data_IF_520862265883
#
_entry.id   IF_520862265883
#
_cell.length_a   1.000
_cell.length_b   1.000
_cell.length_c   1.000
_cell.angle_alpha   90.00
_cell.angle_beta   90.00
_cell.angle_gamma   90.00
#
_symmetry.space_group_name_H-M   'P 1'
#
loop_
_entity.id
_entity.type
_entity.pdbx_description
1 polymer ?
#
# COMPACT_ATOMS: atom_id res chain seq x y z
N UNK A 1 -11.04 -7.22 6.76
CA UNK A 1 -10.52 -6.28 5.95
C UNK A 1 -11.06 -5.59 4.92
N UNK A 2 -11.47 -6.88 3.91
CA UNK A 2 -11.75 -6.35 2.86
C UNK A 2 -13.36 -5.43 2.92
N UNK A 3 -14.21 -5.39 3.94
CA UNK A 3 -15.06 -4.58 3.97
C UNK A 3 -14.65 -3.64 4.06
N UNK A 4 -13.96 -3.15 5.38
CA UNK A 4 -12.65 -1.78 5.37
C UNK A 4 -12.62 -1.21 4.08
N UNK A 5 -11.57 -2.05 3.53
CA UNK A 5 -11.02 -1.25 2.43
C UNK A 5 -12.15 -0.75 0.97
N UNK A 6 -13.38 -1.46 1.35
CA UNK A 6 -13.91 -0.73 -0.13
C UNK A 6 -14.83 0.41 0.97
N UNK A 7 -15.17 0.68 2.01
CA UNK A 7 -15.51 1.46 2.44
C UNK A 7 -14.51 3.03 2.32
N UNK A 8 -13.29 2.44 2.69
CA UNK A 8 -12.08 3.44 2.60
C UNK A 8 -12.19 3.80 1.55
N UNK A 9 -12.10 3.02 0.43
CA UNK A 9 -11.94 3.41 -0.56
C UNK A 9 -13.46 4.50 -1.44
N UNK A 10 -14.32 3.90 -1.34
CA UNK A 10 -15.41 4.92 -2.14
C UNK A 10 -15.81 6.20 -1.03
N UNK A 11 -15.14 6.36 0.50
CA UNK A 11 -15.12 7.64 1.39
C UNK A 11 -14.02 8.45 0.74
N UNK A 12 -12.72 8.14 0.38
CA UNK A 12 -11.79 8.43 0.39
C UNK A 12 -12.40 9.16 -1.94
N UNK A 13 -12.96 8.48 -2.25
CA UNK A 13 -12.87 8.84 -3.81
C UNK A 13 -14.00 10.07 -4.06
N UNK A 14 -15.12 9.77 -2.91
CA UNK A 14 -15.95 10.77 -2.87
C UNK A 14 -15.28 12.04 -1.84
N UNK A 15 -14.38 11.88 -1.25
CA UNK A 15 -13.70 13.32 -0.67
C UNK A 15 -13.06 13.93 -1.96
N UNK A 16 -12.33 13.30 -2.83
CA UNK A 16 -11.66 13.94 -3.69
C UNK A 16 -12.35 14.86 -4.45
N UNK A 17 -13.51 14.08 -4.92
CA UNK A 17 -14.23 15.34 -5.69
C UNK A 17 -14.94 16.71 -5.18
N UNK A 18 -14.58 16.94 -3.86
CA UNK A 18 -14.79 18.02 -3.57
C UNK A 18 -14.04 19.25 -3.63
N UNK A 19 -13.99 20.18 -4.34
CA UNK A 19 -13.08 21.36 -4.82
C UNK A 19 -12.54 21.36 -3.82
N UNK A 20 -13.52 22.07 -2.73
CA UNK A 20 -12.76 22.93 -1.53
C UNK A 20 -11.52 22.04 -0.54
N UNK A 21 -11.52 20.78 -0.69
CA UNK A 21 -10.37 20.22 -0.14
C UNK A 21 -9.11 20.03 -1.40
N UNK A 22 -8.32 20.69 -0.34
CA UNK A 22 -6.72 20.44 -1.06
C UNK A 22 -5.66 19.45 -1.39
N UNK A 23 -6.36 18.31 -0.61
CA UNK A 23 -5.56 16.96 -0.27
C UNK A 23 -6.55 16.58 0.71
N UNK A 24 -5.58 15.19 0.87
CA UNK A 24 -6.29 14.32 2.35
C UNK A 24 -5.29 13.48 2.91
N UNK A 25 -5.97 13.41 4.38
CA UNK A 25 -5.21 12.83 5.42
C UNK A 25 -5.34 11.29 5.98
N UNK A 26 -5.06 10.54 5.73
CA UNK A 26 -5.47 9.26 6.08
C UNK A 26 -4.58 8.70 7.60
N UNK A 27 -5.16 9.19 8.78
CA UNK A 27 -4.44 8.31 9.70
C UNK A 27 -4.60 7.01 9.93
N UNK A 28 -3.84 5.64 9.88
CA UNK A 28 -3.91 4.53 10.01
C UNK A 28 -2.54 3.81 11.19
N UNK A 29 -3.14 2.38 10.98
CA UNK A 29 -1.92 1.96 12.22
C UNK A 29 -1.21 0.89 11.07
N UNK A 30 -0.34 1.20 11.95
CA UNK A 30 1.51 1.13 11.09
C UNK A 30 1.38 -0.87 10.47
N UNK A 31 0.50 -1.14 11.09
CA UNK A 31 0.87 -3.03 11.18
C UNK A 31 0.55 -3.25 9.35
N UNK A 32 -1.07 -2.76 9.02
CA UNK A 32 -1.46 -2.59 8.19
C UNK A 32 -1.29 -1.02 6.77
N UNK A 33 -0.67 -0.69 7.05
CA UNK A 33 -0.69 0.38 6.53
C UNK A 33 0.21 0.35 4.76
N UNK A 34 0.88 -0.82 4.74
CA UNK A 34 2.23 -0.75 3.42
C UNK A 34 0.87 -1.63 2.72
N UNK A 35 -0.27 -2.49 3.07
CA UNK A 35 -1.37 -3.28 1.98
C UNK A 35 -2.24 -1.94 1.82
N UNK A 36 -2.63 -0.99 2.71
CA UNK A 36 -3.60 0.26 2.24
C UNK A 36 -2.97 0.86 1.44
N UNK A 37 -1.76 1.40 1.74
CA UNK A 37 -1.08 2.27 0.65
C UNK A 37 -1.13 1.78 -0.83
N UNK A 38 -0.66 0.62 -0.54
CA UNK A 38 -0.50 -0.19 -2.22
C UNK A 38 -1.77 -0.08 -2.37
N UNK A 39 -3.17 -0.80 -1.51
CA UNK A 39 -4.62 -0.88 -2.38
C UNK A 39 -4.63 0.89 -3.07
N UNK A 40 -4.72 1.21 -2.35
CA UNK A 40 -5.21 2.78 -2.73
C UNK A 40 -4.25 3.48 -4.34
N UNK A 41 -2.81 3.18 -4.11
CA UNK A 41 -2.02 3.54 -5.07
C UNK A 41 -2.18 2.71 -6.40
N UNK A 42 -3.19 1.57 -6.38
CA UNK A 42 -3.31 0.71 -7.68
C UNK A 42 -4.38 0.80 -8.14
N UNK A 43 -5.50 1.61 -7.33
CA UNK A 43 -6.89 1.65 -7.73
C UNK A 43 -7.59 2.86 -7.63
N UNK A 44 -6.81 4.13 -6.73
CA UNK A 44 -6.96 5.38 -7.05
C UNK A 44 -6.72 5.63 -7.97
N UNK A 45 -7.80 6.80 -8.59
CA UNK A 45 -7.01 7.76 -9.37
C UNK A 45 -7.48 9.12 -8.85
N UNK A 46 -6.29 9.89 -7.92
CA UNK A 46 -6.13 10.71 -7.34
C UNK A 46 -6.16 12.01 -8.04
N UNK A 47 -6.92 13.00 -7.80
CA UNK A 47 -6.98 14.37 -8.49
C UNK A 47 -5.90 15.55 -7.58
N UNK A 48 -5.74 14.97 -6.68
CA UNK A 48 -5.28 15.43 -5.09
C UNK A 48 -4.46 14.56 -4.23
N UNK A 49 -3.47 15.13 -3.52
CA UNK A 49 -2.87 14.04 -3.02
C UNK A 49 -3.68 13.41 -1.50
N UNK A 50 -3.21 12.05 -1.50
CA UNK A 50 -3.72 11.08 -0.46
C UNK A 50 -2.31 11.10 0.23
N UNK A 51 -2.60 11.60 1.53
CA UNK A 51 -1.17 11.44 2.72
C UNK A 51 -1.68 9.91 3.18
N UNK A 52 -1.12 9.30 4.06
CA UNK A 52 -1.14 8.42 4.77
C UNK A 52 -0.30 8.92 5.80
N UNK A 53 -0.39 7.96 7.06
CA UNK A 53 0.26 8.31 8.22
C UNK A 53 0.13 7.58 9.06
N UNK A 54 0.75 7.66 10.58
CA UNK A 54 0.67 6.76 11.88
C UNK A 54 1.45 7.73 13.05
N UNK A 55 1.48 6.38 13.70
CA UNK A 55 2.62 5.85 14.83
C UNK A 55 2.69 5.25 15.17
N UNK A 56 4.28 5.22 16.03
CA UNK A 56 4.88 3.90 16.20
C UNK A 56 4.61 3.95 17.72
N UNK A 57 4.85 4.88 18.55
CA UNK A 57 4.43 5.25 19.95
C UNK A 57 3.14 5.77 20.37
N UNK A 58 2.40 5.05 21.61
CA UNK A 58 1.17 5.89 21.98
C UNK A 58 1.03 6.91 22.50
N UNK A 59 -0.12 8.02 22.25
CA UNK A 59 0.35 9.29 22.76
C UNK A 59 0.43 9.53 24.04
N UNK A 60 0.68 8.24 25.14
CA UNK A 60 0.88 8.68 26.63
C UNK A 60 2.23 8.74 26.50
N UNK A 61 3.00 7.90 25.59
CA UNK A 61 4.66 7.77 26.02
C UNK A 61 5.33 9.30 25.91
N UNK A 62 6.15 9.49 26.55
CA UNK A 62 7.11 10.73 25.87
C UNK A 62 7.43 10.33 24.83
N UNK A 63 7.33 11.75 23.61
CA UNK A 63 8.44 11.00 22.60
C UNK A 63 7.62 10.84 21.44
N UNK A 64 6.02 10.53 22.35
CA UNK A 64 5.01 10.18 21.08
C UNK A 64 5.38 10.81 19.70
N UNK A 65 5.24 10.12 18.54
CA UNK A 65 5.67 10.57 17.18
C UNK A 65 4.45 10.94 16.19
N UNK A 66 2.66 10.89 16.77
CA UNK A 66 1.91 11.08 15.92
C UNK A 66 1.74 12.22 15.98
N UNK A 67 1.50 13.52 17.13
CA UNK A 67 1.41 14.84 16.45
C UNK A 67 2.12 15.10 15.56
N UNK A 68 3.58 14.88 15.61
CA UNK A 68 4.28 15.48 14.41
C UNK A 68 4.18 14.78 13.04
N UNK A 69 3.96 13.48 13.21
CA UNK A 69 3.16 13.03 11.60
C UNK A 69 2.46 13.07 11.06
N UNK A 70 1.52 13.80 12.05
CA UNK A 70 0.27 13.58 11.18
C UNK A 70 0.69 15.46 10.60
N UNK A 71 1.18 16.56 11.97
CA UNK A 71 1.46 17.85 11.04
C UNK A 71 1.93 17.30 9.78
N UNK A 72 3.06 17.16 9.28
CA UNK A 72 3.79 17.23 8.49
C UNK A 72 2.67 15.83 7.32
N UNK A 73 1.85 15.26 7.74
CA UNK A 73 1.29 14.62 6.86
C UNK A 73 0.15 15.87 6.14
N UNK A 74 -0.69 16.72 7.02
CA UNK A 74 -0.95 17.70 7.04
C UNK A 74 -0.55 18.56 6.06
N UNK A 75 0.51 19.20 6.07
CA UNK A 75 1.41 20.24 5.01
C UNK A 75 1.58 19.60 4.31
N UNK A 76 2.07 18.18 3.54
CA UNK A 76 1.92 17.36 2.58
C UNK A 76 0.88 18.18 1.26
N UNK A 77 -0.75 17.30 2.31
CA UNK A 77 -1.32 17.34 1.89
C UNK A 77 -2.31 18.65 1.35
N UNK A 78 -1.74 19.88 1.99
CA UNK A 78 -2.08 21.22 1.64
C UNK A 78 -1.42 22.01 0.59
N UNK A 79 -0.02 21.15 0.46
CA UNK A 79 1.33 21.91 0.02
C UNK A 79 0.98 22.11 -1.58
N UNK A 80 0.53 23.19 -2.31
CA UNK A 80 0.21 23.53 -4.01
C UNK A 80 1.35 23.03 -4.88
N UNK A 81 2.64 22.66 -4.47
CA UNK A 81 3.30 22.18 -5.38
C UNK A 81 3.42 20.34 -5.15
N UNK A 82 2.63 19.66 -4.05
CA UNK A 82 2.23 18.31 -4.31
C UNK A 82 1.50 17.59 -5.17
N UNK A 83 2.36 16.71 -5.85
CA UNK A 83 1.52 16.27 -7.13
C UNK A 83 0.08 15.65 -6.32
N UNK A 84 -0.43 15.13 -7.21
CA UNK A 84 -1.73 14.27 -7.32
C UNK A 84 -1.11 12.88 -7.19
N UNK A 85 -1.59 12.03 -5.85
CA UNK A 85 -1.01 10.72 -5.83
C UNK A 85 -1.30 10.34 -4.13
N UNK A 86 -0.39 8.96 -3.81
CA UNK A 86 -0.97 8.35 -2.51
C UNK A 86 0.64 8.11 -2.10
N UNK A 87 0.52 8.83 -0.85
CA UNK A 87 2.46 8.91 0.02
C UNK A 87 2.02 8.85 1.14
N UNK A 88 3.00 8.18 1.96
CA UNK A 88 3.14 8.36 3.17
C UNK A 88 4.09 9.11 3.74
N UNK A 89 3.56 9.76 4.46
CA UNK A 89 4.31 10.50 5.64
C UNK A 89 4.95 10.37 6.98
N UNK A 90 6.05 9.56 7.45
CA UNK A 90 6.46 9.07 8.15
C UNK A 90 7.46 9.90 9.23
N UNK A 91 7.75 9.71 10.12
CA UNK A 91 8.87 10.98 10.72
C UNK A 91 9.20 12.43 9.62
N UNK A 92 10.25 12.52 9.32
CA UNK A 92 10.89 13.31 8.27
C UNK A 92 10.47 12.93 6.79
N UNK A 93 10.12 11.19 6.54
CA UNK A 93 10.39 11.04 5.11
C UNK A 93 8.99 11.33 4.78
N UNK A 94 9.14 11.33 3.28
CA UNK A 94 8.35 11.33 2.16
C UNK A 94 8.25 10.02 1.13
N UNK A 95 7.46 8.94 1.37
CA UNK A 95 7.36 7.88 0.56
C UNK A 95 6.66 7.63 -0.10
N UNK A 96 6.86 7.04 -1.38
CA UNK A 96 5.64 6.93 -2.57
C UNK A 96 5.17 5.52 -1.98
N UNK A 97 3.72 5.42 -2.25
CA UNK A 97 2.98 4.29 -1.52
C UNK A 97 3.35 2.66 -1.99
N UNK A 98 3.88 2.90 -3.43
CA UNK A 98 4.10 1.98 -4.29
C UNK A 98 5.18 1.36 -3.93
N UNK A 99 5.65 -0.09 -3.24
CA UNK A 99 7.02 -0.14 -3.09
C UNK A 99 7.17 -0.38 -1.45
N UNK A 100 6.21 0.55 -0.75
CA UNK A 100 6.53 0.43 0.56
C UNK A 100 6.05 -0.85 1.55
N UNK A 101 7.06 -0.85 2.38
CA UNK A 101 6.86 -1.60 3.52
C UNK A 101 7.67 -1.73 4.81
N UNK A 102 6.66 -1.92 5.70
CA UNK A 102 7.34 -1.64 7.30
C UNK A 102 8.74 -2.37 7.17
N UNK A 103 9.70 -1.92 7.43
CA UNK A 103 10.93 -2.76 7.75
C UNK A 103 11.16 -2.78 9.31
N UNK A 104 11.20 -2.37 9.84
CA UNK A 104 11.39 -2.35 11.38
C UNK A 104 10.10 -2.63 12.43
N UNK A 105 10.14 -2.90 13.17
CA UNK A 105 8.78 -3.47 14.74
C UNK A 105 8.86 -2.23 15.30
N UNK A 106 9.97 -1.72 15.69
CA UNK A 106 9.97 -0.80 16.73
C UNK A 106 10.81 0.38 16.38
N UNK A 107 11.59 0.75 15.46
CA UNK A 107 12.16 1.73 14.97
C UNK A 107 10.97 3.17 15.07
N UNK A 108 11.27 4.37 15.11
CA UNK A 108 10.03 5.57 14.85
C UNK A 108 10.87 5.81 13.41
N UNK A 109 11.01 5.49 12.61
CA UNK A 109 11.52 5.23 11.11
C UNK A 109 11.17 4.19 10.59
N UNK A 110 9.82 3.23 10.48
CA UNK A 110 9.86 1.94 10.53
C UNK A 110 9.65 1.61 8.46
N UNK A 111 9.63 2.44 8.49
CA UNK A 111 9.00 2.54 6.47
C UNK A 111 10.41 2.18 5.92
N UNK A 112 10.70 1.71 4.79
CA UNK A 112 11.36 1.64 3.78
C UNK A 112 10.30 1.80 2.53
N UNK A 113 10.44 2.05 1.10
CA UNK A 113 10.24 1.92 -0.18
C UNK A 113 11.27 1.39 -1.13
N UNK A 114 10.87 0.32 -1.59
CA UNK A 114 11.94 -0.25 -2.53
C UNK A 114 11.31 -0.06 -4.47
N UNK A 115 11.84 -0.01 -5.37
CA UNK A 115 13.34 0.23 -5.17
C UNK A 115 13.40 1.74 -5.36
N UNK A 116 12.61 2.84 -5.04
CA UNK A 116 12.93 4.15 -4.91
C UNK A 116 13.14 4.99 -3.63
N UNK A 117 12.92 4.57 -2.83
CA UNK A 117 13.24 5.01 -1.55
C UNK A 117 12.45 6.16 -0.85
N UNK A 118 12.90 7.06 -0.17
CA UNK A 118 12.09 7.98 -0.11
C UNK A 118 11.89 9.04 -0.89
N UNK A 119 11.02 9.93 -1.02
CA UNK A 119 11.03 10.91 -2.46
C UNK A 119 11.57 11.99 -2.14
N UNK A 120 12.03 12.43 -0.49
CA UNK A 120 12.49 13.49 0.20
C UNK A 120 12.06 13.80 1.64
N UNK A 121 12.18 14.88 2.31
CA UNK A 121 11.57 15.46 3.25
C UNK A 121 10.47 15.90 3.28
N UNK A 122 9.67 15.92 4.22
CA UNK A 122 8.07 16.10 4.95
C UNK A 122 8.19 17.97 4.32
N UNK A 123 9.30 18.35 5.08
CA UNK A 123 9.72 19.63 5.29
C UNK A 123 11.10 20.36 5.19
N UNK A 124 11.43 21.17 4.48
CA UNK A 124 11.05 21.56 3.57
C UNK A 124 10.56 20.85 2.27
N UNK A 125 9.28 20.34 1.89
CA UNK A 125 9.20 20.05 0.67
C UNK A 125 9.25 20.21 -0.61
N UNK A 126 9.92 19.64 -1.71
CA UNK A 126 10.45 19.63 -2.59
C UNK A 126 9.86 18.17 -3.18
N UNK A 127 8.98 18.53 -4.16
CA UNK A 127 8.64 17.03 -5.15
C UNK A 127 9.69 16.86 -5.84
N UNK A 128 9.96 15.50 -6.08
CA UNK A 128 10.73 14.75 -7.44
C UNK A 128 10.15 14.68 -8.65
N UNK A 129 10.65 15.08 -9.70
CA UNK A 129 9.91 14.07 -11.21
C UNK A 129 9.10 12.95 -10.26
N UNK A 130 7.90 13.08 -10.51
CA UNK A 130 7.39 11.73 -10.58
C UNK A 130 6.86 11.34 -12.10
N UNK A 131 7.21 9.73 -11.77
CA UNK A 131 6.58 8.77 -12.88
C UNK A 131 5.32 8.79 -13.25
N UNK A 132 4.77 9.46 -14.91
CA UNK A 132 3.75 9.05 -15.25
C UNK A 132 3.25 7.58 -14.48
N UNK A 133 2.15 7.57 -14.08
CA UNK A 133 1.43 6.41 -13.14
C UNK A 133 0.80 5.71 -13.65
N UNK A 134 0.43 4.55 -13.97
CA UNK A 134 -0.57 3.38 -14.69
C UNK A 134 -2.07 3.82 -14.34
N UNK A 135 -2.71 3.27 -15.15
CA UNK A 135 -4.22 3.71 -15.38
C UNK A 135 -5.02 2.59 -13.95
N UNK A 136 -5.18 3.32 -12.93
CA UNK A 136 -5.93 2.54 -11.83
C UNK A 136 -6.42 0.94 -12.18
N UNK A 137 -6.48 0.14 -11.37
CA UNK A 137 -6.74 -1.53 -11.47
C UNK A 137 -8.62 -1.22 -11.04
N UNK A 138 -9.35 -1.80 -11.39
CA UNK A 138 -10.58 -1.95 -11.26
C UNK A 138 -10.50 -2.91 -9.44
N UNK A 139 -11.43 -2.47 -8.76
CA UNK A 139 -11.76 -2.96 -7.28
C UNK A 139 -12.27 -4.89 -8.35
N UNK A 140 -11.58 -5.76 -7.80
CA UNK A 140 -12.47 -6.63 -8.26
C UNK A 140 -13.69 -6.84 -7.19
N UNK A 141 -14.95 -7.87 -7.80
CA UNK A 141 -16.03 -8.08 -7.16
C UNK A 141 -16.39 -8.94 -8.19
N UNK A 142 -16.98 -10.38 -7.37
CA UNK A 142 -16.08 -10.86 -5.89
C UNK A 142 -14.80 -10.76 -5.98
N UNK A 143 -14.00 -10.09 -4.65
CA UNK A 143 -12.60 -10.48 -4.46
C UNK A 143 -12.41 -12.02 -4.86
N UNK A 144 -11.43 -12.45 -5.82
CA UNK A 144 -10.76 -13.86 -6.04
C UNK A 144 -9.87 -14.09 -4.52
N UNK A 145 -10.07 -15.60 -4.43
CA UNK A 145 -9.23 -16.25 -3.23
C UNK A 145 -7.47 -16.64 -3.71
N UNK A 146 -7.23 -15.87 -3.10
CA UNK A 146 -5.52 -15.96 -3.15
C UNK A 146 -4.91 -16.26 -2.09
N UNK A 147 -4.16 -18.25 -2.28
CA UNK A 147 -3.30 -18.28 -1.22
C UNK A 147 -2.06 -17.69 -1.44
N UNK A 148 -1.27 -17.36 -0.15
CA UNK A 148 -0.01 -17.30 0.22
C UNK A 148 0.86 -18.25 0.81
N UNK A 149 1.97 -18.61 0.10
CA UNK A 149 2.43 -20.09 0.32
C UNK A 149 4.07 -19.66 0.62
N UNK A 150 4.07 -19.59 1.25
CA UNK A 150 5.94 -19.62 2.17
C UNK A 150 6.76 -20.62 1.75
N UNK A 151 7.50 -20.75 0.50
CA UNK A 151 8.53 -21.17 0.56
C UNK A 151 9.76 -21.45 1.05
N UNK A 152 9.20 -21.87 2.50
CA UNK A 152 10.58 -22.20 3.19
C UNK A 152 11.13 -23.67 4.02
N UNK A 153 10.02 -24.62 3.57
CA UNK A 153 10.18 -26.22 3.83
C UNK A 153 9.15 -27.04 3.04
N UNK A 154 8.38 -26.51 2.41
CA UNK A 154 7.45 -27.50 1.66
C UNK A 154 8.11 -27.17 0.21
N UNK A 155 7.51 -28.62 -0.74
CA UNK A 155 7.38 -29.14 -1.49
C UNK A 155 6.85 -27.81 -2.44
N UNK A 156 7.85 -27.32 -3.23
CA UNK A 156 6.31 -25.92 -3.84
C UNK A 156 5.59 -26.69 -4.60
N UNK A 157 5.37 -27.60 -5.93
CA UNK A 157 4.67 -28.61 -6.29
C UNK A 157 3.60 -28.75 -5.75
N UNK A 158 3.86 -29.34 -4.45
CA UNK A 158 2.59 -30.31 -3.52
C UNK A 158 2.04 -28.97 -2.87
N UNK A 159 2.17 -27.58 -2.58
CA UNK A 159 1.95 -26.54 -2.18
C UNK A 159 0.85 -26.14 -3.07
N UNK A 160 1.32 -26.27 -4.12
CA UNK A 160 0.51 -25.63 -5.39
C UNK A 160 -0.66 -26.31 -5.77
N UNK A 161 -0.46 -27.55 -5.66
CA UNK A 161 -1.75 -28.77 -5.86
C UNK A 161 -2.78 -28.48 -4.25
N UNK A 162 -2.21 -28.56 -3.54
CA UNK A 162 -3.37 -28.21 -2.76
C UNK A 162 -4.14 -26.97 -2.45
N UNK A 163 -3.67 -25.94 -3.23
CA UNK A 163 -4.05 -24.35 -3.28
C UNK A 163 -5.10 -24.42 -4.72
N UNK A 164 -5.07 -25.45 -5.59
CA UNK A 164 -6.12 -25.91 -6.39
C UNK A 164 -6.86 -26.12 -6.24
N UNK A 165 -6.67 -26.95 -5.01
CA UNK A 165 -8.04 -28.37 -4.29
C UNK A 165 -9.19 -27.13 -3.71
N UNK A 166 -8.71 -26.23 -2.94
CA UNK A 166 -9.39 -25.19 -2.25
C UNK A 166 -9.92 -24.37 -3.36
N UNK A 167 -9.93 -23.98 -4.49
CA UNK A 167 -10.56 -23.29 -5.52
C UNK A 167 -9.80 -21.71 -5.42
N UNK A 168 -8.71 -21.77 -4.97
CA UNK A 168 -7.69 -20.41 -5.17
C UNK A 168 -7.85 -20.21 -6.33
N UNK A 169 -7.65 -18.93 -6.60
CA UNK A 169 -8.21 -18.18 -8.04
C UNK A 169 -6.44 -17.72 -8.32
N UNK A 170 -5.75 -17.61 -7.35
CA UNK A 170 -4.12 -17.48 -7.32
C UNK A 170 -3.31 -17.74 -6.28
N UNK A 171 -2.21 -18.02 -6.25
CA UNK A 171 -1.32 -18.63 -5.67
C UNK A 171 0.29 -17.33 -5.29
N UNK A 172 0.52 -16.91 -4.43
CA UNK A 172 1.55 -15.85 -4.11
C UNK A 172 2.66 -16.65 -3.49
N UNK A 173 3.77 -17.13 -4.39
CA UNK A 173 4.92 -17.88 -3.81
C UNK A 173 5.76 -17.15 -2.83
N UNK A 174 5.97 -16.73 -1.74
CA UNK A 174 6.50 -15.96 -0.55
C UNK A 174 8.23 -16.50 -1.05
N UNK A 175 8.79 -16.08 -1.16
CA UNK A 175 10.79 -16.68 -0.94
C UNK A 175 11.59 -15.27 -1.07
N UNK A 176 13.11 -16.26 -0.71
CA UNK A 176 14.02 -14.86 -0.80
C UNK A 176 14.39 -14.66 -2.36
N UNK A 177 13.36 -14.78 -3.70
CA UNK A 177 13.55 -14.17 -4.79
C UNK A 177 12.16 -13.57 -5.40
N UNK A 178 12.20 -12.44 -5.99
CA UNK A 178 11.12 -11.55 -6.63
C UNK A 178 9.84 -13.01 -6.85
N UNK A 179 8.86 -12.41 -6.59
CA UNK A 179 8.08 -13.12 -6.24
C UNK A 179 7.53 -13.05 -8.36
N UNK A 180 7.29 -14.50 -8.71
CA UNK A 180 6.59 -14.70 -9.91
C UNK A 180 5.09 -14.97 -10.08
N UNK A 181 4.45 -14.21 -10.40
CA UNK A 181 3.12 -15.11 -9.91
C UNK A 181 2.14 -15.69 -11.35
N UNK A 182 2.17 -16.96 -10.82
CA UNK A 182 1.63 -17.67 -12.16
C UNK A 182 0.11 -17.59 -12.10
N UNK A 183 -0.92 -17.53 -12.83
CA UNK A 183 -1.92 -18.05 -13.39
C UNK A 183 -2.17 -19.34 -12.88
N UNK A 184 -2.98 -19.68 -12.23
CA UNK A 184 -2.97 -21.49 -11.99
C UNK A 184 -3.87 -21.73 -13.42
N UNK A 185 -3.20 -22.86 -13.52
CA UNK A 185 -3.82 -23.66 -14.94
C UNK A 185 -5.02 -24.54 -14.61
N UNK A 186 -6.04 -23.90 -15.75
CA UNK A 186 -7.38 -24.57 -15.31
C UNK A 186 -7.15 -26.20 -15.29
N UNK A 187 -8.34 -26.84 -14.85
CA UNK A 187 -8.20 -28.37 -14.72
C UNK A 187 -8.45 -28.69 -16.39
N UNK A 188 -9.02 -27.92 -16.77
CA UNK A 188 -9.05 -28.29 -18.62
C UNK A 188 -8.08 -28.47 -19.41
N UNK A 189 -6.71 -27.43 -18.77
CA UNK A 189 -5.20 -27.71 -19.75
C UNK A 189 -4.36 -28.85 -19.85
N UNK A 190 -4.89 -29.87 -18.61
CA UNK A 190 -3.91 -31.02 -18.71
C UNK A 190 -4.57 -31.92 -19.52
N UNK A 191 -5.53 -31.74 -20.92
CA UNK A 191 -6.39 -32.74 -21.25
C UNK A 191 -5.67 -33.02 -22.77
N UNK A 192 -4.38 -32.19 -23.09
CA UNK A 192 -3.68 -32.19 -24.66
C UNK A 192 -2.42 -32.64 -24.19
N UNK A 193 -2.14 -33.28 -24.30
CA UNK A 193 -1.09 -33.98 -24.30
C UNK A 193 -1.03 -35.08 -25.63
#
# INVERSE_FOLDING_TARGET
ALPIWLRLHAAITQALARPELAGLVLSHGTDTLEETATLLALTLAPTKPVVLTGAMRPPSEAGADGPRNLLHAIRLAADPDTPPGVFLVFGEAVFPAMGLRKAHTLALQPFAAEPRGALGSAFPWRPPPLEERASPLPLPHPWPTVALLSATALDAPEALRQTQETGAAAAVLAGRRPLRLRPLASPDDEAVX
#
